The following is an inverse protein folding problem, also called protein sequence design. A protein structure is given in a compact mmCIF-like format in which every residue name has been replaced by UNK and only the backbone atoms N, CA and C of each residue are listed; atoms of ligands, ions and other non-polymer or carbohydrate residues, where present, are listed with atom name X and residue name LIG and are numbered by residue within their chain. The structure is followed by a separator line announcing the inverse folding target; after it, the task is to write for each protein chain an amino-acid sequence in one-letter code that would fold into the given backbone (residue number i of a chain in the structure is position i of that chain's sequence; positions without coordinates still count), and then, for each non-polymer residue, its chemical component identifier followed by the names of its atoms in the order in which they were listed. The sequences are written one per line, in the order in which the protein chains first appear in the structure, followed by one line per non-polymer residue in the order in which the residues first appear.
data_IF_173400994388
#
_entry.id   IF_173400994388
#
_cell.length_a   1.000
_cell.length_b   1.000
_cell.length_c   1.000
_cell.angle_alpha   90.00
_cell.angle_beta   90.00
_cell.angle_gamma   90.00
#
_symmetry.space_group_name_H-M   'P 1'
#
loop_
_entity.id
_entity.type
_entity.pdbx_description
1 polymer ?
#
# COMPACT_ATOMS: atom_id res chain seq x y z
N UNK A 1 -20.61 2.20 -10.28
CA UNK A 1 -21.08 0.92 -10.21
C UNK A 1 -19.90 0.03 -10.48
N UNK A 2 -19.59 -1.01 -9.97
CA UNK A 2 -18.60 -1.95 -9.63
C UNK A 2 -18.68 -2.32 -11.12
N UNK A 3 -17.30 -2.13 -12.40
CA UNK A 3 -17.03 -2.36 -13.42
C UNK A 3 -16.41 -3.97 -13.47
N UNK A 4 -16.61 -4.85 -14.17
CA UNK A 4 -15.64 -6.14 -14.03
C UNK A 4 -14.57 -5.88 -14.70
N UNK A 5 -14.71 -5.17 -15.60
CA UNK A 5 -13.69 -4.46 -16.06
C UNK A 5 -12.94 -3.87 -15.69
N UNK A 6 -12.77 -3.04 -14.72
CA UNK A 6 -12.07 -2.25 -13.96
C UNK A 6 -11.63 -2.79 -12.63
N UNK A 7 -12.18 -3.92 -11.86
CA UNK A 7 -12.06 -4.56 -11.30
C UNK A 7 -10.74 -5.75 -11.67
N UNK A 8 -10.94 -6.06 -13.01
CA UNK A 8 -10.10 -7.41 -13.32
C UNK A 8 -8.78 -6.24 -13.86
N UNK A 9 -9.07 -5.11 -14.30
CA UNK A 9 -7.26 -4.07 -14.26
C UNK A 9 -6.95 -4.10 -12.96
N UNK A 10 -7.89 -3.41 -11.80
CA UNK A 10 -6.57 -3.54 -10.57
C UNK A 10 -6.34 -4.63 -10.30
N UNK A 11 -6.96 -5.60 -10.40
CA UNK A 11 -6.72 -6.94 -9.63
C UNK A 11 -5.33 -7.28 -10.15
N UNK A 12 -5.06 -6.83 -11.74
CA UNK A 12 -3.61 -7.67 -12.57
C UNK A 12 -2.87 -6.39 -11.47
N UNK A 13 -3.15 -5.20 -11.71
CA UNK A 13 -2.18 -4.44 -10.98
C UNK A 13 -1.75 -4.81 -9.91
N UNK A 14 -3.12 -5.06 -8.93
CA UNK A 14 -2.39 -5.88 -7.44
C UNK A 14 -1.30 -6.70 -7.85
N UNK A 15 -1.22 -7.66 -8.81
CA UNK A 15 -0.59 -8.92 -9.10
C UNK A 15 1.13 -8.66 -9.19
N UNK A 16 1.20 -7.22 -9.88
CA UNK A 16 2.54 -7.07 -10.45
C UNK A 16 2.94 -6.41 -9.59
N UNK A 17 2.13 -5.59 -8.63
CA UNK A 17 2.69 -4.81 -7.62
C UNK A 17 3.28 -5.69 -6.44
N UNK A 18 2.52 -7.24 -6.39
CA UNK A 18 3.30 -7.92 -5.63
C UNK A 18 3.94 -8.57 -5.73
N UNK A 19 4.48 -9.37 -7.40
CA UNK A 19 5.16 -10.13 -7.25
C UNK A 19 6.31 -8.80 -8.12
N UNK A 20 6.23 -7.81 -8.69
CA UNK A 20 7.78 -6.83 -8.48
C UNK A 20 8.52 -6.48 -7.59
N UNK A 21 7.49 -7.06 -6.08
CA UNK A 21 8.82 -6.89 -5.47
C UNK A 21 10.28 -7.60 -5.18
N UNK A 22 9.78 -8.76 -6.07
CA UNK A 22 10.85 -9.69 -6.11
C UNK A 22 12.05 -9.42 -6.88
N UNK A 23 11.70 -8.56 -8.00
CA UNK A 23 12.86 -7.78 -8.63
C UNK A 23 13.68 -6.86 -7.57
N UNK A 24 13.89 -6.21 -6.76
CA UNK A 24 14.11 -5.67 -5.95
C UNK A 24 15.20 -6.49 -5.62
N UNK A 25 14.78 -7.63 -4.98
CA UNK A 25 15.86 -8.79 -3.53
C UNK A 25 16.23 -9.23 -4.52
N UNK A 26 16.23 -9.99 -6.11
CA UNK A 26 16.69 -10.92 -6.87
C UNK A 26 17.78 -10.15 -7.73
N UNK A 27 18.19 -9.05 -8.01
CA UNK A 27 18.92 -8.38 -8.38
C UNK A 27 19.81 -6.88 -7.42
N UNK A 28 20.73 -7.52 -6.72
CA UNK A 28 21.42 -7.00 -5.58
C UNK A 28 22.27 -5.96 -6.51
N UNK A 29 23.10 -6.51 -7.48
CA UNK A 29 23.53 -5.27 -8.44
C UNK A 29 23.62 -4.26 -9.14
N UNK A 30 22.19 -4.35 -9.10
CA UNK A 30 20.77 -2.99 -9.55
C UNK A 30 20.29 -2.40 -8.75
N UNK A 31 20.43 -2.89 -7.83
CA UNK A 31 19.40 -2.66 -6.37
C UNK A 31 20.28 -2.64 -5.21
N UNK A 32 20.56 -1.70 -4.67
CA UNK A 32 21.05 -1.28 -3.17
C UNK A 32 20.17 -2.04 -2.25
N UNK A 33 20.20 -2.86 -0.97
CA UNK A 33 19.43 -2.68 -0.45
C UNK A 33 18.34 -1.82 0.41
N UNK A 34 19.25 -0.92 0.51
CA UNK A 34 18.49 0.39 0.89
C UNK A 34 17.17 0.77 -0.10
N UNK A 35 17.73 0.71 -1.30
CA UNK A 35 16.56 1.32 -2.34
C UNK A 35 15.78 0.29 -2.47
N UNK A 36 16.02 -0.86 -2.00
CA UNK A 36 15.03 -2.27 -2.47
C UNK A 36 14.03 -2.22 -1.19
N UNK A 37 14.62 -2.03 0.11
CA UNK A 37 13.28 -1.99 1.20
C UNK A 37 12.46 -0.31 0.76
N UNK A 38 13.31 0.56 0.26
CA UNK A 38 12.41 1.66 0.08
C UNK A 38 11.06 1.50 -1.13
N UNK A 39 11.74 0.87 -2.13
CA UNK A 39 10.82 0.76 -3.11
C UNK A 39 9.69 -0.52 -2.68
N UNK A 40 10.05 -1.21 -1.79
CA UNK A 40 9.21 -2.04 -1.42
C UNK A 40 7.85 -1.63 -0.66
N UNK A 41 8.24 -0.63 0.26
CA UNK A 41 7.40 0.35 0.95
C UNK A 41 6.58 1.19 -0.39
N UNK A 42 7.06 1.20 -0.92
CA UNK A 42 6.60 2.37 -2.18
C UNK A 42 5.59 1.35 -2.98
N UNK A 43 5.67 0.21 -3.38
CA UNK A 43 4.90 -0.91 -3.50
C UNK A 43 3.72 -0.96 -2.77
N UNK A 44 4.06 -0.91 -1.47
CA UNK A 44 3.48 -1.66 -0.22
C UNK A 44 2.31 -0.55 -0.57
N UNK A 45 2.75 1.02 -0.37
CA UNK A 45 1.99 1.66 -0.32
C UNK A 45 0.61 1.70 -1.26
N UNK A 46 1.04 1.74 -2.57
CA UNK A 46 0.58 1.86 -3.85
C UNK A 46 -0.66 0.86 -3.69
N UNK A 47 -0.24 -0.49 -3.35
CA UNK A 47 -1.20 -1.51 -3.85
C UNK A 47 -2.16 -1.59 -2.17
N UNK A 48 -2.17 -1.05 -0.90
CA UNK A 48 -3.04 -0.93 -0.24
C UNK A 48 -3.73 0.20 -0.45
N UNK A 49 -3.30 1.16 -1.31
CA UNK A 49 -4.09 2.31 -1.53
C UNK A 49 -5.13 1.89 -3.19
N UNK A 50 -4.71 1.10 -3.82
CA UNK A 50 -5.42 0.85 -4.74
C UNK A 50 -6.57 -0.53 -4.08
N UNK A 51 -6.41 -1.49 -3.27
CA UNK A 51 -7.20 -2.33 -2.21
C UNK A 51 -8.56 -1.15 -1.63
N UNK A 52 -7.91 -0.20 -0.73
CA UNK A 52 -8.85 0.22 0.03
C UNK A 52 -9.89 0.90 -0.72
N UNK A 53 -8.98 1.77 -1.92
CA UNK A 53 -10.37 2.38 -3.24
C UNK A 53 -11.16 1.64 -3.97
N UNK A 54 -10.97 0.40 -4.10
CA UNK A 54 -11.89 -0.24 -5.23
C UNK A 54 -12.03 -1.88 -4.41
N UNK A 55 -11.59 -2.41 -3.98
CA UNK A 55 -12.01 -3.54 -2.95
C UNK A 55 -12.79 -3.27 -1.92
N UNK A 56 -12.14 -2.35 -1.25
CA UNK A 56 -12.78 -1.99 -0.21
C UNK A 56 -14.28 -1.12 -0.49
N UNK A 57 -14.20 -0.29 -1.30
CA UNK A 57 -15.05 0.25 -1.83
C UNK A 57 -14.89 1.93 -1.13
N UNK A 58 -13.83 2.09 -1.04
CA UNK A 58 -13.75 3.40 0.24
C UNK A 58 -14.00 4.53 -1.01
N UNK A 59 -13.37 4.69 -2.51
CA UNK A 59 -13.67 5.59 -3.46
C UNK A 59 -15.67 6.01 -3.35
N UNK A 60 -16.21 5.00 -3.31
CA UNK A 60 -17.86 5.35 -3.37
C UNK A 60 -18.47 5.56 -2.09
N UNK A 61 -17.97 5.77 -0.86
CA UNK A 61 -18.12 5.88 0.40
C UNK A 61 -18.52 7.54 0.31
N UNK A 62 -19.09 7.86 2.00
CA UNK A 62 -19.03 9.09 1.60
C UNK A 62 -17.74 9.75 2.22
N UNK A 63 -17.23 10.93 1.75
CA UNK A 63 -16.24 11.79 2.45
C UNK A 63 -15.90 11.61 3.72
N UNK A 64 -17.05 11.62 5.04
CA UNK A 64 -16.51 11.51 6.09
C UNK A 64 -16.01 10.26 6.10
N UNK A 65 -16.03 8.91 5.56
CA UNK A 65 -15.21 7.72 6.24
C UNK A 65 -13.73 7.85 5.39
N UNK A 66 -13.36 8.23 4.05
CA UNK A 66 -12.24 8.57 3.63
C UNK A 66 -11.36 9.66 4.57
N UNK A 67 -12.38 10.64 5.50
CA UNK A 67 -11.41 11.42 6.56
C UNK A 67 -11.07 10.62 7.79
N UNK A 68 -12.20 9.54 8.10
CA UNK A 68 -12.09 8.80 9.11
C UNK A 68 -10.93 7.99 8.66
N UNK A 69 -10.73 7.39 7.67
CA UNK A 69 -10.21 6.37 7.55
C UNK A 69 -8.40 6.57 7.33
N UNK A 70 -8.67 8.20 7.39
CA UNK A 70 -7.12 9.05 6.84
C UNK A 70 -6.71 9.27 8.48
N UNK A 71 -7.68 9.86 9.03
CA UNK A 71 -7.03 9.70 10.56
C UNK A 71 -6.61 8.15 11.39
N UNK A 72 -7.69 7.31 10.81
CA UNK A 72 -6.73 6.46 11.28
C UNK A 72 -5.83 5.54 11.52
N UNK A 73 -5.42 5.95 9.69
CA UNK A 73 -4.19 6.02 9.30
C UNK A 73 -2.46 6.71 10.08
N UNK A 74 -2.81 7.61 9.89
CA UNK A 74 -2.38 8.80 11.15
C UNK A 74 -1.80 8.42 12.42
N UNK A 75 -3.20 8.08 12.62
CA UNK A 75 -2.88 7.79 14.74
C UNK A 75 -2.05 6.00 14.48
N UNK A 76 -2.44 5.06 13.53
CA UNK A 76 -1.58 4.07 13.51
C UNK A 76 -0.06 3.88 13.26
N UNK A 77 0.32 5.28 12.43
CA UNK A 77 1.64 5.34 11.91
C UNK A 77 1.93 6.09 13.19
N UNK A 78 1.72 7.07 13.77
CA UNK A 78 1.84 7.58 15.01
C UNK A 78 2.23 6.58 16.60
N UNK A 79 1.35 5.53 16.46
CA UNK A 79 1.11 4.38 17.28
C UNK A 79 2.78 3.68 17.09
N UNK A 80 2.48 3.67 15.97
CA UNK A 80 3.90 2.92 15.18
C UNK A 80 5.74 3.58 15.54
N UNK A 81 5.46 4.56 15.40
CA UNK A 81 6.93 5.21 15.92
C UNK A 81 7.01 5.71 17.43
N UNK A 82 5.83 5.52 18.19
CA UNK A 82 5.69 6.16 19.65
C UNK A 82 6.33 4.44 20.11
N UNK A 83 6.07 3.55 19.54
CA UNK A 83 6.14 1.82 19.93
C UNK A 83 7.83 1.56 19.76
N UNK A 84 8.74 2.00 18.20
CA UNK A 84 9.53 2.17 18.05
C UNK A 84 10.77 2.51 19.41
N UNK A 85 10.19 3.91 19.92
CA UNK A 85 11.11 4.39 20.92
C UNK A 85 10.67 3.38 22.10
N UNK A 86 9.97 3.17 22.37
CA UNK A 86 9.54 2.35 23.70
C UNK A 86 10.42 0.84 23.93
N UNK A 87 11.15 0.48 23.07
CA UNK A 87 11.48 -0.88 22.89
C UNK A 87 13.28 -0.69 23.31
N UNK A 88 13.36 0.40 22.55
CA UNK A 88 15.24 1.26 23.28
C UNK A 88 15.46 1.15 24.61
#
# INVERSE_FOLDING_TARGET
MASIRTYSLVYVALLLLATGKFAFFHFPEIFTEQVAIAGTMVLAAIKVSLIAGYFQHLKDEPRSVTYLMLTALFMVLLLTLAAGYSIQ
#
